data_IF_889606932518
#
_entry.id   IF_889606932518
#
_cell.length_a   1.000
_cell.length_b   1.000
_cell.length_c   1.000
_cell.angle_alpha   90.00
_cell.angle_beta   90.00
_cell.angle_gamma   90.00
#
_symmetry.space_group_name_H-M   'P 1'
#
loop_
_entity.id
_entity.type
_entity.pdbx_description
1 polymer ?
#
# COMPACT_ATOMS: atom_id res chain seq x y z
N UNK A 1 -24.50 -9.35 -18.56
CA UNK A 1 -23.23 -10.33 -17.91
C UNK A 1 -21.94 -9.42 -18.41
N UNK A 2 -21.88 -8.72 -19.50
CA UNK A 2 -20.67 -8.20 -20.12
C UNK A 2 -20.45 -6.78 -19.35
N UNK A 3 -21.04 -6.45 -18.88
CA UNK A 3 -20.93 -5.07 -18.02
C UNK A 3 -19.57 -5.69 -16.67
N UNK A 4 -19.76 -6.48 -15.61
CA UNK A 4 -18.99 -7.25 -14.63
C UNK A 4 -17.79 -7.57 -14.97
N UNK A 5 -17.07 -8.07 -16.47
CA UNK A 5 -15.80 -8.40 -16.87
C UNK A 5 -15.10 -7.27 -16.72
N UNK A 6 -15.57 -5.98 -17.83
CA UNK A 6 -14.93 -5.12 -17.58
C UNK A 6 -14.77 -4.16 -16.72
N UNK A 7 -14.91 -4.06 -15.18
CA UNK A 7 -14.40 -3.99 -14.46
C UNK A 7 -13.56 -4.85 -13.36
N UNK A 8 -13.77 -6.51 -13.92
CA UNK A 8 -13.14 -7.24 -12.80
C UNK A 8 -11.54 -7.03 -12.98
N UNK A 9 -10.72 -7.32 -14.20
CA UNK A 9 -10.08 -6.72 -14.38
C UNK A 9 -9.29 -5.72 -14.16
N UNK A 10 -9.78 -4.28 -14.34
CA UNK A 10 -9.04 -3.36 -13.66
C UNK A 10 -8.78 -3.31 -11.91
N UNK A 11 -9.77 -4.05 -11.16
CA UNK A 11 -9.98 -4.05 -9.78
C UNK A 11 -9.01 -5.29 -9.55
N UNK A 12 -9.08 -5.97 -10.28
CA UNK A 12 -7.64 -6.90 -9.82
C UNK A 12 -6.28 -6.55 -10.22
N UNK A 13 -6.21 -5.83 -11.30
CA UNK A 13 -5.00 -5.27 -11.81
C UNK A 13 -4.33 -4.19 -10.34
N UNK A 14 -5.43 -3.28 -10.29
CA UNK A 14 -5.33 -2.17 -9.27
C UNK A 14 -4.84 -2.90 -7.96
N UNK A 15 -5.51 -4.07 -7.20
CA UNK A 15 -4.91 -4.83 -6.03
C UNK A 15 -3.94 -5.46 -6.67
N UNK A 16 -3.81 -5.86 -7.34
CA UNK A 16 -2.03 -6.46 -7.64
C UNK A 16 -0.90 -5.74 -7.50
N UNK A 17 -1.05 -4.45 -8.04
CA UNK A 17 0.03 -3.56 -8.17
C UNK A 17 0.36 -2.51 -6.90
N UNK A 18 -0.86 -2.58 -6.34
CA UNK A 18 -0.86 -2.05 -5.10
C UNK A 18 -0.21 -2.64 -3.71
N UNK A 19 -0.88 -4.16 -3.61
CA UNK A 19 -0.56 -4.59 -2.49
C UNK A 19 1.31 -5.67 -2.96
N UNK A 20 1.62 -5.09 -4.73
CA UNK A 20 3.12 -5.17 -5.03
C UNK A 20 4.23 -4.57 -4.05
N UNK A 21 3.45 -3.26 -4.59
CA UNK A 21 4.49 -2.19 -3.38
C UNK A 21 4.58 -2.65 -1.90
N UNK A 22 3.65 -2.85 -1.51
CA UNK A 22 3.60 -3.12 0.33
C UNK A 22 4.26 -4.14 0.26
N UNK A 23 3.89 -5.75 -0.36
CA UNK A 23 4.62 -6.94 0.08
C UNK A 23 6.11 -6.08 -0.12
N UNK A 24 6.65 -5.75 -1.24
CA UNK A 24 8.03 -5.63 -1.60
C UNK A 24 8.46 -4.58 -0.33
N UNK A 25 8.09 -3.57 0.52
CA UNK A 25 8.30 -3.43 1.99
C UNK A 25 8.33 -3.81 2.87
N UNK A 26 7.00 -4.78 3.03
CA UNK A 26 7.29 -5.58 4.11
C UNK A 26 8.28 -6.82 4.07
N UNK A 27 8.87 -7.50 2.93
CA UNK A 27 9.70 -8.43 2.51
C UNK A 27 11.14 -7.49 2.64
N UNK A 28 11.28 -6.34 2.20
CA UNK A 28 12.16 -5.39 2.88
C UNK A 28 12.99 -5.86 4.11
N UNK A 29 12.22 -5.48 5.13
CA UNK A 29 12.35 -5.45 6.68
C UNK A 29 12.45 -6.68 6.76
N UNK A 30 11.34 -8.22 6.43
CA UNK A 30 11.49 -9.10 6.60
C UNK A 30 13.23 -9.78 6.49
N UNK A 31 14.06 -9.46 5.17
CA UNK A 31 15.05 -9.78 5.06
C UNK A 31 16.39 -9.26 5.34
N UNK A 32 16.39 -7.78 5.93
CA UNK A 32 16.79 -7.05 6.68
C UNK A 32 16.87 -7.74 8.23
N UNK A 33 16.18 -8.22 8.88
CA UNK A 33 16.13 -9.02 9.84
C UNK A 33 16.83 -10.41 9.73
N UNK A 34 15.78 -11.18 9.21
CA UNK A 34 17.10 -12.45 8.14
C UNK A 34 18.47 -12.87 8.60
N UNK A 35 18.69 -10.87 7.83
CA UNK A 35 20.26 -11.21 7.50
C UNK A 35 21.25 -10.63 8.39
N UNK A 36 20.45 -10.29 9.37
CA UNK A 36 21.04 -9.97 10.62
C UNK A 36 21.06 -10.73 12.08
N UNK A 37 19.81 -11.44 12.17
CA UNK A 37 19.07 -12.21 13.08
C UNK A 37 18.95 -13.79 12.66
N UNK A 38 18.55 -13.80 11.59
CA UNK A 38 18.80 -15.46 11.10
C UNK A 38 16.63 -15.16 10.98
N UNK A 39 16.52 -16.53 9.95
CA UNK A 39 15.42 -16.86 9.94
C UNK A 39 14.21 -17.05 11.11
N UNK A 40 14.30 -17.38 11.91
CA UNK A 40 13.39 -17.45 13.14
C UNK A 40 13.26 -16.82 13.69
N UNK A 41 13.44 -15.08 14.17
CA UNK A 41 13.06 -14.14 14.30
C UNK A 41 11.92 -13.89 13.23
N UNK A 42 12.84 -13.35 12.65
CA UNK A 42 12.13 -13.02 10.74
C UNK A 42 10.79 -13.77 11.07
N UNK A 43 11.02 -14.92 10.65
CA UNK A 43 10.20 -16.12 10.25
C UNK A 43 8.62 -16.23 11.23
N UNK A 44 8.93 -16.00 12.64
CA UNK A 44 8.01 -16.22 13.66
C UNK A 44 7.22 -14.48 13.57
N UNK A 45 8.09 -13.54 13.64
CA UNK A 45 7.64 -12.15 13.08
C UNK A 45 6.36 -11.75 12.25
N UNK A 46 7.05 -12.72 10.66
CA UNK A 46 6.00 -12.38 9.99
C UNK A 46 4.71 -13.39 9.96
N UNK A 47 5.46 -14.43 10.22
CA UNK A 47 3.74 -15.75 10.95
C UNK A 47 2.56 -15.06 12.05
N UNK A 48 3.25 -14.34 13.16
CA UNK A 48 2.80 -13.46 14.06
C UNK A 48 1.58 -12.66 13.41
N UNK A 49 2.42 -11.58 12.66
CA UNK A 49 1.80 -10.27 11.84
C UNK A 49 0.42 -11.29 11.29
N UNK A 50 0.94 -12.20 9.96
CA UNK A 50 -0.08 -12.94 8.98
C UNK A 50 -1.22 -13.27 10.03
N UNK A 51 -0.72 -13.76 10.66
CA UNK A 51 -1.79 -14.61 11.64
C UNK A 51 -3.34 -13.70 12.17
N UNK A 52 -2.29 -12.76 12.71
CA UNK A 52 -3.37 -11.47 13.95
C UNK A 52 -4.02 -10.89 12.31
N UNK A 53 -3.65 -10.42 11.05
CA UNK A 53 -3.66 -9.92 9.82
C UNK A 53 -5.32 -11.23 9.90
N UNK A 54 -4.72 -12.37 9.28
CA UNK A 54 -5.98 -12.96 9.04
C UNK A 54 -7.27 -13.11 10.12
N UNK A 55 -6.81 -13.07 11.76
CA UNK A 55 -8.03 -12.43 12.62
C UNK A 55 -8.70 -11.57 12.31
N UNK A 56 -8.31 -10.54 12.23
CA UNK A 56 -8.78 -9.01 11.66
C UNK A 56 -9.62 -9.38 10.33
N UNK A 57 -9.08 -9.82 9.71
CA UNK A 57 -10.10 -10.16 8.07
C UNK A 57 -11.32 -10.88 8.60
N UNK A 58 -11.03 -12.26 9.52
CA UNK A 58 -12.13 -13.21 9.77
C UNK A 58 -13.26 -12.16 10.52
N UNK A 59 -12.35 -11.31 11.59
CA UNK A 59 -13.78 -10.86 12.94
C UNK A 59 -14.36 -10.09 11.86
N UNK A 60 -13.48 -9.10 11.32
CA UNK A 60 -14.13 -7.24 10.49
C UNK A 60 -14.67 -7.59 9.25
N UNK A 61 -14.61 -8.97 8.51
CA UNK A 61 -15.25 -9.10 7.22
C UNK A 61 -17.08 -9.49 7.18
N UNK A 62 -17.21 -10.79 8.04
CA UNK A 62 -18.74 -10.59 8.27
C UNK A 62 -19.21 -9.40 9.37
N UNK A 63 -18.81 -8.25 9.90
CA UNK A 63 -19.03 -7.45 10.61
C UNK A 63 -19.51 -5.97 9.58
N UNK A 64 -19.08 -6.33 8.43
CA UNK A 64 -19.18 -4.89 7.18
C UNK A 64 -20.26 -5.12 6.38
N UNK A 65 -20.39 -6.99 6.43
CA UNK A 65 -22.18 -7.27 5.42
C UNK A 65 -23.15 -6.64 6.41
N UNK A 66 -23.13 -5.99 7.81
CA UNK A 66 -24.35 -5.77 8.78
C UNK A 66 -24.37 -4.40 8.59
N UNK A 67 -23.22 -3.58 7.83
CA UNK A 67 -23.31 -2.04 8.12
C UNK A 67 -24.11 -1.54 6.87
N UNK A 68 -24.56 -0.44 7.17
CA UNK A 68 -25.66 0.02 5.79
C UNK A 68 -24.72 0.70 4.77
N UNK A 69 -24.93 0.46 3.25
CA UNK A 69 -24.42 0.39 2.33
C UNK A 69 -23.66 1.65 2.62
N UNK A 70 -24.75 2.68 2.11
CA UNK A 70 -24.04 4.25 2.29
C UNK A 70 -23.14 4.38 3.25
N UNK A 71 -23.21 3.91 4.66
CA UNK A 71 -22.40 4.33 5.64
C UNK A 71 -20.96 3.71 5.61
N UNK A 72 -20.89 2.82 4.83
CA UNK A 72 -19.85 1.40 4.56
C UNK A 72 -18.84 2.36 3.24
N UNK A 73 -19.84 3.09 2.47
CA UNK A 73 -19.65 3.81 0.77
C UNK A 73 -18.58 5.25 1.79
N UNK A 74 -19.32 5.56 2.47
CA UNK A 74 -19.02 7.00 2.91
C UNK A 74 -17.18 6.80 3.50
N UNK A 75 -17.73 5.79 4.70
CA UNK A 75 -16.51 5.56 5.38
C UNK A 75 -15.43 5.20 4.87
N UNK A 76 -15.36 4.33 3.80
CA UNK A 76 -14.47 3.68 3.11
C UNK A 76 -13.94 4.54 1.94
N UNK A 77 -14.96 5.33 1.20
CA UNK A 77 -13.91 6.52 0.58
C UNK A 77 -13.35 7.57 1.03
N UNK A 78 -13.69 7.71 2.08
CA UNK A 78 -12.93 8.69 3.29
C UNK A 78 -11.65 8.21 3.33
N UNK A 79 -11.79 6.62 3.97
CA UNK A 79 -10.56 5.88 4.04
C UNK A 79 -9.71 6.51 2.49
N UNK A 80 -9.73 6.03 1.75
CA UNK A 80 -9.51 5.60 0.49
C UNK A 80 -8.46 7.44 0.15
N UNK A 81 -9.21 8.16 0.09
CA UNK A 81 -9.06 9.66 -0.23
C UNK A 81 -8.19 9.32 0.68
N UNK A 82 -7.65 9.94 1.96
CA UNK A 82 -6.55 9.93 2.81
C UNK A 82 -5.55 9.35 2.40
N UNK A 83 -5.65 7.72 2.27
CA UNK A 83 -4.76 6.89 2.20
C UNK A 83 -3.82 7.48 0.51
N UNK A 84 -5.07 7.56 -0.39
CA UNK A 84 -4.68 8.10 -1.97
C UNK A 84 -4.09 9.46 -1.61
N UNK A 85 -4.34 10.52 -1.01
CA UNK A 85 -3.75 11.66 -1.12
C UNK A 85 -2.02 11.62 -0.12
N UNK A 86 -2.00 10.24 0.85
CA UNK A 86 -1.32 10.65 1.52
C UNK A 86 -0.11 10.06 0.23
N UNK A 87 -0.73 9.11 -0.17
CA UNK A 87 0.73 8.76 -1.44
C UNK A 87 1.14 9.22 -2.32
N UNK A 88 -0.33 10.07 -2.98
CA UNK A 88 0.02 11.26 -4.09
C UNK A 88 1.10 12.43 -3.53
N UNK A 89 0.64 13.17 -2.19
CA UNK A 89 1.68 13.70 -1.65
C UNK A 89 3.16 13.33 -1.53
N UNK A 90 3.38 12.03 -0.73
CA UNK A 90 4.81 11.20 -0.95
C UNK A 90 5.46 11.41 -2.48
N UNK A 91 4.51 10.84 -3.54
CA UNK A 91 5.10 10.79 -4.65
C UNK A 91 5.22 12.16 -5.48
N UNK A 92 4.44 12.86 -5.27
CA UNK A 92 4.80 14.09 -6.05
C UNK A 92 6.32 15.23 -5.35
N UNK A 93 6.01 14.92 -3.73
CA UNK A 93 7.66 15.53 -2.75
C UNK A 93 8.99 14.70 -3.68
N UNK A 94 8.92 13.57 -3.72
CA UNK A 94 9.96 12.51 -4.79
C UNK A 94 10.07 12.68 -5.72
N UNK A 95 8.77 12.78 -6.46
CA UNK A 95 9.05 13.22 -8.20
C UNK A 95 9.56 14.61 -8.42
N UNK A 96 9.33 15.29 -7.75
CA UNK A 96 10.20 16.96 -7.52
C UNK A 96 11.50 16.86 -7.06
N UNK A 97 11.88 16.39 -6.55
CA UNK A 97 12.78 16.29 -5.91
C UNK A 97 12.96 16.58 -4.17
N UNK A 98 12.29 16.94 -3.75
CA UNK A 98 11.72 18.09 -2.14
C UNK A 98 12.25 16.94 -1.83
N UNK A 99 11.83 15.29 -1.53
CA UNK A 99 12.81 14.19 -0.71
C UNK A 99 13.13 13.35 -1.53
N UNK A 100 13.99 12.36 -0.87
CA UNK A 100 14.51 11.26 -1.59
C UNK A 100 13.38 10.04 -2.02
N UNK A 101 13.98 9.82 -3.14
CA UNK A 101 12.93 8.48 -3.80
C UNK A 101 13.37 7.47 -2.75
N UNK A 102 12.52 6.60 -2.65
CA UNK A 102 12.61 5.50 -1.59
C UNK A 102 13.43 4.45 -2.51
N UNK A 103 14.52 4.18 -1.75
CA UNK A 103 15.58 3.11 -1.91
C UNK A 103 15.13 1.82 -1.17
N UNK A 104 15.09 1.03 -1.37
CA UNK A 104 14.47 -0.25 -0.91
C UNK A 104 16.08 -0.59 -0.51
N UNK A 105 17.37 -0.33 -0.99
CA UNK A 105 18.73 -1.07 -0.96
C UNK A 105 18.83 -0.12 0.37
N UNK A 106 18.71 1.20 0.20
CA UNK A 106 19.27 2.19 1.67
C UNK A 106 17.99 1.73 3.18
N UNK A 107 17.02 1.59 2.44
CA UNK A 107 16.08 1.07 3.77
C UNK A 107 16.97 -0.31 4.27
N UNK A 108 17.01 -1.53 3.64
CA UNK A 108 17.60 -2.69 3.84
C UNK A 108 19.14 -2.35 4.39
N UNK A 109 19.66 -1.49 3.94
CA UNK A 109 20.57 -0.78 4.48
C UNK A 109 20.81 -0.53 6.02
N UNK A 110 19.83 0.47 5.97
CA UNK A 110 19.78 1.39 7.60
C UNK A 110 19.06 0.53 8.29
N UNK A 111 18.06 -0.53 8.26
CA UNK A 111 17.27 -1.67 9.28
C UNK A 111 18.19 -2.44 9.58
N UNK A 112 19.33 -2.94 8.62
CA UNK A 112 20.74 -3.86 9.26
C UNK A 112 21.70 -3.03 9.70
N UNK A 113 21.73 -1.86 9.25
CA UNK A 113 22.70 -1.14 10.30
C UNK A 113 22.26 -0.99 11.92
N UNK A 114 20.98 -0.41 12.07
CA UNK A 114 20.19 -0.18 13.15
C UNK A 114 20.00 -1.74 14.06
N UNK A 115 19.64 -2.77 13.79
CA UNK A 115 19.54 -4.55 13.99
C UNK A 115 21.09 -4.46 14.52
N UNK A 116 22.33 -4.37 14.01
CA UNK A 116 23.72 -3.96 14.34
C UNK A 116 23.96 -3.54 15.90
N UNK A 117 24.00 -2.56 15.40
CA UNK A 117 24.32 -1.64 16.45
C UNK A 117 23.52 -2.16 17.89
N UNK A 118 22.01 -2.14 17.61
CA UNK A 118 20.78 -2.86 18.89
C UNK A 118 21.89 -4.54 19.35
N UNK A 119 22.46 -5.06 18.44
CA UNK A 119 23.19 -6.46 18.56
C UNK A 119 24.20 -6.34 19.44
N UNK A 120 25.04 -5.20 19.48
CA UNK A 120 26.11 -5.20 19.98
C UNK A 120 25.63 -4.52 22.01
N UNK A 121 24.42 -4.45 22.37
CA UNK A 121 24.39 -4.42 23.10
C UNK A 121 23.29 -5.06 24.49
N UNK A 122 22.82 -5.93 23.82
CA UNK A 122 22.23 -7.09 24.27
C UNK A 122 21.80 -8.69 23.94
N UNK A 123 22.18 -9.90 23.64
CA UNK A 123 21.66 -10.79 23.12
C UNK A 123 20.25 -11.22 22.57
N UNK A 124 20.20 -11.10 24.57
CA UNK A 124 18.53 -11.95 24.36
C UNK A 124 17.68 -10.81 24.01
N UNK A 125 17.58 -9.58 24.46
CA UNK A 125 16.63 -9.04 24.25
C UNK A 125 16.36 -8.97 22.85
N UNK A 126 17.43 -8.80 21.86
CA UNK A 126 17.26 -8.43 20.50
C UNK A 126 16.42 -9.63 19.35
N UNK A 127 16.57 -11.18 19.68
CA UNK A 127 15.57 -12.24 19.12
C UNK A 127 13.90 -11.20 19.02
N UNK A 128 13.74 -10.91 20.61
CA UNK A 128 12.28 -10.30 20.58
C UNK A 128 12.01 -8.91 19.97
N UNK A 129 12.52 -8.38 19.80
CA UNK A 129 13.43 -6.88 18.91
C UNK A 129 12.89 -7.45 17.10
N UNK A 130 13.84 -8.13 16.82
CA UNK A 130 14.07 -8.34 15.87
C UNK A 130 12.32 -9.31 14.93
N UNK A 131 11.76 -10.08 16.11
CA UNK A 131 10.57 -10.33 15.43
C UNK A 131 9.57 -9.33 15.55
N UNK A 132 9.27 -8.43 16.70
CA UNK A 132 8.52 -7.54 16.94
C UNK A 132 8.76 -6.76 15.86
N UNK A 133 9.63 -6.09 14.63
CA UNK A 133 10.17 -5.09 14.36
C UNK A 133 9.32 -6.01 12.39
N UNK A 134 9.59 -7.30 12.52
CA UNK A 134 9.19 -8.22 11.65
C UNK A 134 7.83 -7.92 11.72
N UNK A 135 7.32 -8.40 12.71
CA UNK A 135 5.60 -8.29 13.13
C UNK A 135 4.94 -7.12 12.54
N UNK A 136 6.15 -6.16 13.38
CA UNK A 136 4.83 -4.42 12.36
C UNK A 136 5.13 -4.79 11.34
N UNK A 137 5.79 -4.87 10.59
CA UNK A 137 5.91 -4.19 9.19
C UNK A 137 4.59 -5.37 8.02
N UNK A 138 5.16 -6.93 8.50
CA UNK A 138 3.99 -7.35 7.83
C UNK A 138 2.50 -6.66 7.88
N UNK A 139 2.37 -6.37 9.43
CA UNK A 139 1.21 -6.46 9.90
C UNK A 139 0.86 -4.99 9.53
N UNK A 140 1.50 -3.78 9.60
CA UNK A 140 1.48 -2.69 8.38
C UNK A 140 1.40 -2.79 7.08
N UNK A 141 2.26 -3.25 6.76
CA UNK A 141 2.15 -3.49 5.15
C UNK A 141 0.52 -4.21 4.83
N UNK A 142 0.29 -4.98 5.56
CA UNK A 142 -0.78 -5.98 5.15
C UNK A 142 -2.20 -5.72 5.59
N UNK A 143 -2.30 -4.55 6.96
CA UNK A 143 -3.64 -3.34 6.89
C UNK A 143 -3.35 -2.98 5.56
N UNK A 144 -2.53 -2.31 5.36
CA UNK A 144 -2.45 -1.35 3.99
C UNK A 144 -3.16 -2.10 2.76
N UNK A 145 -2.99 -3.53 2.35
CA UNK A 145 -3.23 -4.25 1.40
C UNK A 145 -4.62 -4.72 1.77
N UNK A 146 -5.09 -5.31 3.34
CA UNK A 146 -6.29 -5.68 3.10
C UNK A 146 -7.42 -4.37 3.27
N UNK A 147 -7.10 -3.13 3.25
CA UNK A 147 -7.89 -2.05 3.44
C UNK A 147 -8.42 -1.40 1.79
N UNK A 148 -6.76 -1.84 0.66
CA UNK A 148 -7.05 -1.76 -0.74
C UNK A 148 -8.18 -2.61 -1.24
N UNK A 149 -8.08 -4.02 -0.71
CA UNK A 149 -9.38 -4.98 -1.18
C UNK A 149 -9.99 -4.76 -0.68
N UNK A 150 -10.37 -4.34 0.50
CA UNK A 150 -11.75 -3.95 0.79
C UNK A 150 -12.30 -2.52 -0.59
N UNK A 151 -11.81 -1.68 -0.23
CA UNK A 151 -12.00 -0.52 -0.76
C UNK A 151 -12.18 -0.87 -2.48
N UNK A 152 -11.39 -1.49 -3.10
CA UNK A 152 -11.35 -1.82 -4.18
C UNK A 152 -13.16 -3.02 -4.37
N UNK A 153 -13.01 -3.78 -3.67
CA UNK A 153 -14.63 -4.36 -3.33
C UNK A 153 -15.50 -4.04 -3.13
N UNK A 154 -15.86 -2.87 -2.58
CA UNK A 154 -16.81 -2.44 -1.93
C UNK A 154 -18.01 -2.20 -3.23
N UNK A 155 -19.63 -2.12 -2.70
CA UNK A 155 -19.99 -2.01 -4.09
C UNK A 155 -20.61 -2.93 -5.08
N UNK A 156 -19.60 -3.40 -5.16
CA UNK A 156 -19.65 -4.37 -7.22
C UNK A 156 -19.26 -6.11 -7.03
N UNK A 157 -19.42 -6.53 -5.97
CA UNK A 157 -19.06 -7.76 -5.37
C UNK A 157 -17.93 -7.93 -5.50
N UNK A 158 -16.75 -7.69 -5.94
CA UNK A 158 -15.12 -7.24 -6.56
C UNK A 158 -14.44 -8.00 -5.54
N UNK A 159 -14.77 -8.50 -4.43
CA UNK A 159 -13.96 -8.82 -3.39
C UNK A 159 -13.06 -10.03 -3.72
N UNK A 160 -13.72 -11.27 -4.36
CA UNK A 160 -12.75 -12.43 -5.19
C UNK A 160 -11.64 -11.74 -5.90
N UNK A 161 -11.80 -11.34 -6.83
CA UNK A 161 -10.78 -10.67 -8.04
C UNK A 161 -9.88 -9.39 -7.32
N UNK A 162 -10.11 -9.03 -6.33
CA UNK A 162 -9.40 -7.98 -5.93
C UNK A 162 -8.10 -8.90 -4.81
N UNK A 163 -9.46 -9.69 -3.74
CA UNK A 163 -8.11 -10.10 -2.96
C UNK A 163 -7.72 -11.23 -4.04
N UNK A 164 -8.12 -12.14 -4.98
CA UNK A 164 -7.45 -12.56 -6.00
C UNK A 164 -5.96 -12.10 -6.59
N UNK A 165 -5.67 -10.89 -7.04
CA UNK A 165 -4.81 -9.97 -7.45
C UNK A 165 -4.10 -9.65 -6.29
N UNK A 166 -4.52 -9.28 -5.40
CA UNK A 166 -3.57 -8.90 -3.74
C UNK A 166 -2.84 -10.33 -3.51
N UNK A 167 -3.36 -11.11 -3.24
CA UNK A 167 -2.94 -12.27 -3.43
C UNK A 167 -1.57 -12.77 -4.30
N UNK A 168 -1.90 -13.07 -5.54
CA UNK A 168 -0.55 -12.83 -6.52
C UNK A 168 0.32 -12.05 -5.89
N UNK A 169 0.27 -10.90 -6.13
CA UNK A 169 1.20 -9.57 -5.76
C UNK A 169 2.25 -10.33 -4.38
N UNK A 170 1.31 -10.53 -3.45
CA UNK A 170 2.12 -10.90 -2.45
C UNK A 170 2.91 -12.12 -2.64
N UNK A 171 2.27 -13.74 -3.20
CA UNK A 171 3.03 -14.73 -3.68
C UNK A 171 3.75 -14.61 -4.65
N UNK A 172 4.26 -13.63 -5.16
CA UNK A 172 5.32 -13.38 -6.67
C UNK A 172 6.32 -12.68 -5.72
N UNK A 173 5.95 -11.74 -4.92
CA UNK A 173 6.97 -10.66 -3.93
C UNK A 173 7.75 -11.75 -3.02
N UNK A 174 6.87 -12.75 -2.04
CA UNK A 174 7.24 -13.78 -1.40
C UNK A 174 8.33 -14.81 -2.05
N UNK A 175 7.64 -15.45 -2.86
CA UNK A 175 8.24 -16.18 -4.18
C UNK A 175 9.65 -16.04 -4.79
N UNK A 176 9.67 -14.52 -5.12
CA UNK A 176 10.95 -13.94 -5.73
C UNK A 176 11.73 -13.39 -4.53
N UNK A 177 11.46 -12.77 -3.38
CA UNK A 177 12.13 -13.02 -2.07
C UNK A 177 13.17 -13.73 -1.49
N UNK A 178 12.09 -15.17 -1.60
CA UNK A 178 12.88 -16.48 -1.30
C UNK A 178 14.25 -16.73 -2.07
N UNK A 179 13.86 -16.77 -3.19
CA UNK A 179 15.06 -17.18 -4.40
C UNK A 179 16.05 -16.13 -4.31
N UNK A 180 16.05 -14.42 -4.46
CA UNK A 180 17.38 -13.64 -4.49
C UNK A 180 17.61 -13.50 -3.02
N UNK A 181 16.89 -13.07 -2.09
CA UNK A 181 17.64 -12.87 -0.78
C UNK A 181 17.98 -11.44 -0.73
N UNK A 182 17.51 -10.73 -1.45
CA UNK A 182 18.28 -9.53 -1.67
C UNK A 182 16.54 -8.64 -1.83
N UNK A 183 17.12 -7.31 -1.21
CA UNK A 183 15.47 -6.29 -1.87
C UNK A 183 15.48 -6.51 -3.16
N UNK A 184 14.18 -6.01 -3.51
CA UNK A 184 13.58 -6.05 -5.31
C UNK A 184 13.78 -4.73 -5.45
N UNK A 185 15.24 -4.00 -5.47
CA UNK A 185 15.50 -2.71 -5.82
C UNK A 185 15.36 -2.21 -7.27
N UNK A 186 14.40 -2.69 -8.23
CA UNK A 186 14.01 -3.02 -9.52
C UNK A 186 12.25 -2.33 -9.31
N UNK A 187 11.69 -2.37 -8.36
CA UNK A 187 10.49 -1.92 -8.55
C UNK A 187 10.44 -0.28 -8.45
N UNK A 188 9.36 0.29 -9.65
CA UNK A 188 9.00 1.37 -9.62
C UNK A 188 8.18 1.63 -8.46
N UNK A 189 8.43 1.81 -7.55
CA UNK A 189 7.99 2.07 -6.24
C UNK A 189 6.69 3.51 -6.47
N UNK A 190 8.03 4.29 -6.55
CA UNK A 190 7.13 6.18 -6.76
C UNK A 190 6.37 6.02 -7.76
N UNK A 191 6.34 5.19 -8.93
CA UNK A 191 5.78 5.30 -10.30
C UNK A 191 4.04 4.41 -9.70
N UNK A 192 4.40 3.45 -9.28
CA UNK A 192 3.28 2.91 -8.30
C UNK A 192 2.46 3.55 -7.38
N UNK A 193 3.41 3.60 -6.35
CA UNK A 193 2.27 4.78 -5.50
C UNK A 193 1.39 6.12 -6.23
N UNK A 194 2.33 6.37 -7.27
CA UNK A 194 1.78 7.44 -7.54
C UNK A 194 0.11 7.55 -8.69
N UNK A 195 0.61 5.78 -9.39
CA UNK A 195 -0.69 5.69 -10.50
C UNK A 195 -1.51 5.07 -9.59
N UNK A 196 -1.00 4.62 -8.37
CA UNK A 196 -2.39 3.70 -7.22
C UNK A 196 -3.12 4.98 -6.47
N UNK A 197 -1.84 5.80 -5.63
CA UNK A 197 -2.38 7.17 -5.22
C UNK A 197 -3.46 8.07 -5.76
N UNK A 198 -3.70 8.11 -7.58
CA UNK A 198 -4.58 8.34 -8.35
C UNK A 198 -5.83 8.46 -8.02
N UNK A 199 -5.75 6.73 -7.92
CA UNK A 199 -6.36 5.41 -8.34
C UNK A 199 -7.43 5.51 -7.30
N UNK A 200 -7.22 5.69 -5.93
CA UNK A 200 -7.46 5.38 -4.53
C UNK A 200 -8.04 7.14 -4.48
N UNK A 201 -7.25 7.84 -4.54
CA UNK A 201 -8.14 9.17 -4.60
C UNK A 201 -9.40 9.56 -5.48
N UNK A 202 -9.44 9.13 -6.90
CA UNK A 202 -10.84 9.19 -7.36
C UNK A 202 -11.57 8.40 -6.66
N UNK A 203 -11.64 6.81 -6.58
CA UNK A 203 -12.57 6.19 -6.27
C UNK A 203 -13.16 6.65 -4.44
N UNK A 204 -12.22 7.10 -4.12
CA UNK A 204 -12.58 8.16 -2.66
C UNK A 204 -13.38 8.93 -2.84
N UNK A 205 -13.16 9.82 -3.51
CA UNK A 205 -14.18 11.18 -3.60
C UNK A 205 -15.72 10.31 -4.23
N UNK A 206 -15.66 9.17 -5.12
CA UNK A 206 -16.44 8.97 -5.67
C UNK A 206 -17.41 8.14 -4.60
N UNK A 207 -17.01 7.51 -4.00
CA UNK A 207 -17.74 6.44 -3.26
C UNK A 207 -17.97 7.34 -1.94
N UNK A 208 -17.50 8.20 -1.16
CA UNK A 208 -17.93 9.88 -0.29
C UNK A 208 -18.79 10.19 -0.93
N UNK A 209 -19.22 10.38 -2.06
CA UNK A 209 -20.11 11.60 -2.41
C UNK A 209 -21.22 10.29 -2.51
N UNK A 210 -21.16 8.73 -3.45
CA UNK A 210 -22.29 8.39 -3.04
C UNK A 210 -22.84 7.55 -1.54
N UNK A 211 -21.88 7.32 -0.26
CA UNK A 211 -22.17 7.25 0.53
C UNK A 211 -22.83 8.59 1.47
N UNK A 212 -22.63 9.68 1.00
CA UNK A 212 -23.76 10.79 1.22
C UNK A 212 -24.98 10.98 0.38
N UNK A 213 -25.12 10.01 -0.42
CA UNK A 213 -26.11 10.36 -1.91
C UNK A 213 -26.28 11.07 -2.75
N UNK A 214 -24.65 11.73 -3.02
CA UNK A 214 -24.57 12.35 -4.41
C UNK A 214 -24.81 11.13 -5.88
N UNK A 215 -25.53 11.73 -6.41
CA UNK A 215 -26.13 10.77 -7.97
C UNK A 215 -25.08 11.17 -8.88
N UNK A 216 -23.46 10.68 -9.04
CA UNK A 216 -22.83 11.13 -10.27
C UNK A 216 -23.06 10.97 -11.39
N UNK A 217 -22.93 12.27 -12.25
CA UNK A 217 -23.07 11.96 -13.85
C UNK A 217 -22.57 10.80 -14.80
N UNK A 218 -23.13 10.33 -15.39
CA UNK A 218 -22.23 9.33 -15.77
C UNK A 218 -21.61 7.97 -14.81
N UNK A 219 -22.42 7.88 -13.64
CA UNK A 219 -22.58 6.55 -12.83
C UNK A 219 -20.90 6.63 -12.81
N UNK A 220 -20.42 5.31 -12.68
CA UNK A 220 -19.26 4.52 -12.92
C UNK A 220 -18.22 5.77 -13.98
N UNK A 221 -18.18 5.95 -14.46
CA UNK A 221 -17.40 7.21 -15.69
C UNK A 221 -16.83 8.46 -14.86
N UNK A 222 -17.54 9.00 -13.85
CA UNK A 222 -17.27 9.52 -12.75
C UNK A 222 -15.81 9.54 -12.27
N UNK A 223 -15.60 8.01 -11.85
CA UNK A 223 -14.20 7.68 -11.28
C UNK A 223 -13.02 8.02 -12.80
N UNK A 224 -13.88 7.86 -13.35
CA UNK A 224 -12.19 8.02 -14.60
C UNK A 224 -12.08 9.81 -14.80
N UNK A 225 -12.96 10.46 -14.83
CA UNK A 225 -12.88 12.25 -14.61
C UNK A 225 -11.93 12.92 -13.41
N UNK A 226 -12.71 11.97 -12.42
CA UNK A 226 -11.77 12.44 -11.12
C UNK A 226 -10.13 11.72 -11.18
N UNK A 227 -10.18 10.92 -11.77
CA UNK A 227 -8.76 9.78 -12.00
C UNK A 227 -7.88 10.97 -12.82
N UNK A 228 -8.38 11.45 -13.90
CA UNK A 228 -7.85 12.07 -14.66
C UNK A 228 -7.47 13.79 -14.19
N UNK A 229 -8.82 14.35 -13.20
CA UNK A 229 -8.29 15.48 -12.35
C UNK A 229 -7.28 15.29 -11.59
N UNK A 230 -6.71 14.23 -10.46
CA UNK A 230 -6.08 13.81 -9.78
C UNK A 230 -4.81 14.07 -10.41
N UNK A 231 -4.54 13.33 -11.64
CA UNK A 231 -3.79 12.77 -12.17
C UNK A 231 -3.08 14.54 -12.85
N UNK A 232 -4.07 15.18 -13.71
CA UNK A 232 -3.57 16.73 -13.86
C UNK A 232 -3.11 17.42 -13.02
N UNK A 233 -3.67 17.49 -11.62
CA UNK A 233 -3.37 18.29 -10.67
C UNK A 233 -1.90 17.72 -9.88
N UNK A 234 -1.75 16.64 -9.49
CA UNK A 234 -0.48 16.21 -8.81
C UNK A 234 0.93 16.03 -10.10
N UNK A 235 0.63 16.15 -11.68
CA UNK A 235 1.08 16.47 -12.50
C UNK A 235 2.00 18.10 -12.55
N UNK A 236 1.07 18.75 -12.43
CA UNK A 236 1.34 20.31 -11.98
C UNK A 236 2.00 20.60 -10.59
N UNK A 237 1.74 20.06 -9.71
CA UNK A 237 2.22 20.46 -8.55
C UNK A 237 3.14 19.50 -8.51
N UNK A 238 3.45 18.32 -9.08
CA UNK A 238 4.96 17.98 -9.46
C UNK A 238 5.99 19.01 -9.73
N UNK A 239 5.83 19.59 -11.11
CA UNK A 239 6.42 20.79 -11.72
C UNK A 239 6.51 21.81 -11.35
N UNK A 240 5.55 22.73 -10.54
CA UNK A 240 5.67 23.51 -9.31
C UNK A 240 6.66 23.49 -8.39
N UNK A 241 6.53 22.46 -7.68
CA UNK A 241 7.23 21.94 -6.84
C UNK A 241 9.01 21.57 -7.18
N UNK A 242 8.87 21.72 -8.17
CA UNK A 242 10.36 21.65 -9.08
C UNK A 242 10.89 22.78 -9.02
N UNK A 243 10.18 23.71 -9.39
CA UNK A 243 10.93 25.08 -9.81
C UNK A 243 11.61 25.50 -8.88
N UNK A 244 13.35 26.01 -9.53
CA UNK A 244 14.67 25.99 -8.87
C UNK A 244 14.07 27.23 -7.31
N UNK A 245 14.65 26.57 -6.09
CA UNK A 245 14.98 27.58 -4.86
C UNK A 245 15.87 28.49 -5.45
N UNK A 246 15.34 29.39 -6.70
CA UNK A 246 16.33 30.56 -7.35
C UNK A 246 16.78 31.52 -5.90
N UNK A 247 17.80 31.38 -5.57
CA UNK A 247 18.57 32.50 -4.81
C UNK A 247 17.86 33.27 -4.07
N UNK A 248 18.22 32.49 -2.81
CA UNK A 248 18.64 32.89 -1.05
C UNK A 248 19.61 33.19 -0.97
N UNK A 249 20.50 33.51 -1.88
CA UNK A 249 21.96 33.57 -1.06
C UNK A 249 22.28 35.12 -2.05
N UNK A 250 22.34 35.80 -1.85
CA UNK A 250 22.91 37.19 -1.72
C UNK A 250 22.76 38.31 -0.80
#
# INVERSE_FOLDING_TARGET
MTGSLALIWPAMAAAFLASLVEAVEALTIVLAVATVRGWRPAGLGALAGLAVLALIVVVLGPLLGHVPLRLLQFVIGVLLLLFGMRWLRKAILRSAGVIPLHDETMTFATETAELREQARRNEARLDWLATLTTFKAVLLEGLEVVFIVIALSAGHGMLLPASAGALAACLLVAGVGFIVHRPLARVPENTLKFAVGVMLSAFGVFWAGEGLGVGWPGEDLAIVAFAVMFLAVSGAAVVLARRPRAEVLS
#
